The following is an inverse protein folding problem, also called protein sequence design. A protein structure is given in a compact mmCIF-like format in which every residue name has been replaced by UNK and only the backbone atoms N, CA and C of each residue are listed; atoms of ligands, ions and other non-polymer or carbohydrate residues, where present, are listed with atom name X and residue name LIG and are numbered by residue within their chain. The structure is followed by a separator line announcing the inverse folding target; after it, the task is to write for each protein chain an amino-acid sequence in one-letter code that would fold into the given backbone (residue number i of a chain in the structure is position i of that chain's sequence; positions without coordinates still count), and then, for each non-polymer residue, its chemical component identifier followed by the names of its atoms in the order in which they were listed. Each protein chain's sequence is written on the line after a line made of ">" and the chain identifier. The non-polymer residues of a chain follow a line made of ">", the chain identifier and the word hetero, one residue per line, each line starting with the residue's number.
data_IF_090963313623
#
_entry.id   IF_090963313623
#
_cell.length_a   1.000
_cell.length_b   1.000
_cell.length_c   1.000
_cell.angle_alpha   90.00
_cell.angle_beta   90.00
_cell.angle_gamma   90.00
#
_symmetry.space_group_name_H-M   'P 1'
#
loop_
_entity.id
_entity.type
_entity.pdbx_description
1 polymer ?
#
# COMPACT_ATOMS: atom_id res chain seq x y z
N UNK A 1 21.54 3.85 -4.85
CA UNK A 1 21.05 5.20 -5.32
C UNK A 1 20.97 4.45 -6.56
N UNK A 2 19.59 4.31 -7.06
CA UNK A 2 19.07 4.11 -8.89
C UNK A 2 18.91 5.38 -9.35
N UNK A 3 20.31 5.94 -9.63
CA UNK A 3 20.66 7.40 -10.14
C UNK A 3 20.92 7.12 -12.17
N UNK A 4 19.61 6.71 -12.32
CA UNK A 4 19.62 7.13 -13.68
C UNK A 4 19.35 8.65 -13.93
N UNK A 5 20.44 9.09 -14.07
CA UNK A 5 20.24 10.93 -14.07
C UNK A 5 20.48 11.81 -12.92
N UNK A 6 20.60 11.44 -11.86
CA UNK A 6 20.38 12.25 -10.74
C UNK A 6 19.06 12.81 -10.13
N UNK A 7 17.79 12.47 -11.07
CA UNK A 7 16.80 12.64 -10.40
C UNK A 7 16.64 12.26 -9.78
N UNK A 8 15.36 12.15 -8.45
CA UNK A 8 14.71 11.68 -7.49
C UNK A 8 13.46 11.13 -7.95
N UNK A 9 12.69 9.97 -7.86
CA UNK A 9 11.44 9.55 -7.97
C UNK A 9 11.25 9.60 -7.16
N UNK A 10 9.90 10.19 -7.09
CA UNK A 10 8.67 10.74 -6.07
C UNK A 10 7.94 9.76 -6.19
N UNK A 11 7.39 9.65 -6.96
CA UNK A 11 5.64 8.98 -7.74
C UNK A 11 6.31 8.02 -8.27
N UNK A 12 5.83 7.02 -7.93
CA UNK A 12 5.68 5.56 -8.75
C UNK A 12 4.50 5.17 -8.94
N UNK A 13 4.08 4.10 -10.12
CA UNK A 13 2.50 3.84 -10.19
C UNK A 13 3.10 2.31 -10.63
N UNK A 14 2.24 1.56 -10.03
CA UNK A 14 2.29 0.42 -10.00
C UNK A 14 0.94 -0.55 -10.88
N UNK A 15 0.59 -0.99 -11.87
CA UNK A 15 -0.43 -1.31 -12.58
C UNK A 15 0.02 -2.97 -12.58
N UNK A 16 1.04 -3.36 -12.29
CA UNK A 16 1.21 -4.82 -12.46
C UNK A 16 2.22 -5.69 -11.36
N UNK A 17 1.59 -6.20 -10.21
CA UNK A 17 2.29 -6.62 -9.29
C UNK A 17 2.34 -8.35 -9.43
N UNK A 18 3.78 -8.98 -8.98
CA UNK A 18 4.27 -10.11 -9.83
C UNK A 18 3.63 -11.22 -8.96
N UNK A 19 3.11 -11.55 -9.32
CA UNK A 19 3.05 -13.23 -9.58
C UNK A 19 4.42 -13.69 -9.23
N UNK A 20 4.63 -14.84 -8.43
CA UNK A 20 5.46 -15.76 -8.08
C UNK A 20 4.50 -16.67 -9.18
N UNK A 21 5.67 -17.38 -10.16
CA UNK A 21 5.88 -18.54 -10.81
C UNK A 21 5.42 -19.73 -9.82
N UNK A 22 4.26 -19.80 -10.08
CA UNK A 22 3.88 -21.21 -9.04
C UNK A 22 5.42 -22.55 -9.64
N UNK A 23 6.59 -21.93 -9.06
CA UNK A 23 7.78 -23.15 -8.73
C UNK A 23 6.75 -23.94 -7.98
N UNK A 24 6.68 -25.48 -8.61
CA UNK A 24 5.90 -26.50 -8.06
C UNK A 24 6.46 -27.20 -6.66
N UNK A 25 7.41 -26.16 -5.97
CA UNK A 25 7.85 -26.95 -4.49
C UNK A 25 7.01 -26.82 -3.54
N UNK A 26 6.85 -27.41 -2.82
CA UNK A 26 5.67 -28.12 -1.92
C UNK A 26 6.12 -27.64 -0.34
N UNK A 27 7.33 -26.39 -0.54
CA UNK A 27 7.42 -25.53 0.78
C UNK A 27 6.16 -24.30 0.71
N UNK A 28 5.67 -24.44 1.75
CA UNK A 28 4.27 -23.81 1.57
C UNK A 28 4.57 -22.15 1.58
N UNK A 29 6.02 -21.41 1.36
CA UNK A 29 6.24 -20.38 1.33
C UNK A 29 5.82 -19.83 -0.20
N UNK A 30 4.38 -19.00 -0.32
CA UNK A 30 4.60 -18.14 -1.37
C UNK A 30 5.55 -17.03 -1.52
N UNK A 31 6.62 -17.05 -1.47
CA UNK A 31 7.35 -15.83 -1.47
C UNK A 31 6.81 -14.90 -2.68
N UNK A 32 6.07 -14.38 -2.55
CA UNK A 32 6.02 -13.35 -3.97
C UNK A 32 6.58 -12.11 -3.55
N UNK A 33 8.28 -11.97 -4.42
CA UNK A 33 9.18 -11.87 -4.41
C UNK A 33 8.86 -10.40 -5.13
N UNK A 34 8.85 -9.76 -4.38
CA UNK A 34 9.11 -7.64 -4.93
C UNK A 34 10.10 -8.16 -5.62
N UNK A 35 10.61 -7.25 -6.26
CA UNK A 35 11.84 -7.56 -7.02
C UNK A 35 13.07 -7.14 -6.10
N UNK A 36 14.22 -7.41 -6.47
CA UNK A 36 15.18 -6.54 -5.33
C UNK A 36 15.54 -5.28 -5.79
N UNK A 37 15.16 -4.63 -6.73
CA UNK A 37 15.33 -3.58 -7.38
C UNK A 37 14.47 -2.45 -6.33
N UNK A 38 13.07 -2.71 -6.27
CA UNK A 38 12.03 -2.28 -5.67
C UNK A 38 12.46 -1.29 -4.44
N UNK A 39 13.68 -2.26 -3.62
CA UNK A 39 14.31 -1.64 -2.00
C UNK A 39 15.09 -0.55 -2.52
N UNK A 40 15.36 -0.31 -3.96
CA UNK A 40 16.04 1.12 -4.20
C UNK A 40 15.54 1.77 -4.48
N UNK A 41 14.22 1.71 -5.50
CA UNK A 41 13.64 3.10 -5.87
C UNK A 41 12.50 3.62 -5.19
N UNK A 42 12.34 2.48 -3.90
CA UNK A 42 11.27 3.00 -2.84
C UNK A 42 12.03 4.15 -1.47
N UNK A 43 12.88 4.19 -1.33
CA UNK A 43 13.47 5.23 -0.36
C UNK A 43 13.22 6.35 -0.54
N UNK A 44 12.67 7.32 -1.71
CA UNK A 44 12.40 8.39 -1.77
C UNK A 44 11.07 8.83 -2.53
N UNK A 45 10.35 7.62 -2.48
CA UNK A 45 8.99 7.73 -3.12
C UNK A 45 7.98 8.47 -1.96
N UNK A 46 7.43 9.49 -2.79
CA UNK A 46 6.13 10.38 -1.45
C UNK A 46 5.03 9.68 -1.99
N UNK A 47 4.76 9.46 -3.36
CA UNK A 47 3.68 9.45 -4.00
C UNK A 47 3.78 7.94 -4.69
N UNK A 48 2.59 6.74 -4.22
CA UNK A 48 2.35 5.42 -4.50
C UNK A 48 0.46 5.51 -5.23
N UNK A 49 1.12 4.82 -6.69
CA UNK A 49 -0.37 4.07 -7.09
C UNK A 49 -0.48 2.86 -7.41
N UNK A 50 -1.29 2.31 -6.97
CA UNK A 50 -1.41 0.55 -6.78
C UNK A 50 -2.81 0.87 -7.79
N UNK A 51 -2.33 0.26 -9.14
CA UNK A 51 -3.50 0.11 -10.12
C UNK A 51 -4.02 -1.33 -10.32
N UNK A 52 -4.78 -1.88 -10.72
CA UNK A 52 -5.17 -3.29 -11.19
C UNK A 52 -4.97 -3.20 -12.60
N UNK A 53 -4.33 -4.02 -13.30
CA UNK A 53 -3.23 -4.13 -14.59
C UNK A 53 -5.30 -4.82 -15.63
N UNK A 54 -5.56 -4.68 -16.41
CA UNK A 54 -6.31 -4.48 -17.45
C UNK A 54 -6.37 -5.85 -17.95
N UNK A 55 -5.98 -7.11 -17.27
CA UNK A 55 -6.35 -8.34 -17.95
C UNK A 55 -7.62 -9.39 -17.38
N UNK A 56 -7.73 -10.24 -18.11
CA UNK A 56 -8.59 -11.29 -17.94
C UNK A 56 -8.90 -11.76 -16.25
N UNK A 57 -10.30 -12.00 -16.01
CA UNK A 57 -10.65 -12.44 -14.38
C UNK A 57 -9.74 -13.63 -13.92
N UNK A 58 -8.52 -14.52 -14.57
CA UNK A 58 -8.22 -15.31 -13.87
C UNK A 58 -6.68 -14.64 -13.05
N UNK A 59 -5.98 -13.68 -13.69
CA UNK A 59 -5.09 -13.43 -13.02
C UNK A 59 -5.54 -11.89 -11.88
N UNK A 60 -6.08 -12.23 -10.55
CA UNK A 60 -5.99 -10.99 -9.67
C UNK A 60 -4.40 -10.97 -9.27
N UNK A 61 -3.77 -9.30 -9.92
CA UNK A 61 -2.95 -9.37 -8.95
C UNK A 61 -2.90 -8.98 -7.97
N UNK A 62 -2.67 -9.43 -7.39
CA UNK A 62 -2.44 -9.36 -5.70
C UNK A 62 -1.43 -8.29 -5.15
N UNK A 63 -1.83 -7.12 -4.76
CA UNK A 63 -0.36 -6.07 -4.31
C UNK A 63 -0.59 -6.09 -2.29
N UNK A 64 -1.58 -6.94 -1.79
CA UNK A 64 -1.09 -7.33 -0.47
C UNK A 64 0.45 -7.39 0.10
N UNK A 65 1.00 -8.08 -1.02
CA UNK A 65 2.57 -8.34 -0.55
C UNK A 65 3.19 -6.48 -0.28
N UNK A 66 2.62 -6.09 -1.59
CA UNK A 66 3.39 -4.54 -1.06
C UNK A 66 2.93 -4.22 0.05
N UNK A 67 1.72 -3.78 0.22
CA UNK A 67 0.98 -3.42 1.38
C UNK A 67 1.46 -4.02 2.65
N UNK A 68 1.45 -5.19 2.92
CA UNK A 68 2.26 -6.43 3.93
C UNK A 68 3.86 -5.77 4.15
N UNK A 69 4.54 -5.58 3.40
CA UNK A 69 5.93 -4.79 3.66
C UNK A 69 6.39 -3.27 4.18
N UNK A 70 4.79 -2.48 4.13
CA UNK A 70 5.11 -0.98 4.59
C UNK A 70 4.22 -1.14 6.00
N UNK A 71 3.98 -2.19 6.84
CA UNK A 71 3.36 -2.69 7.93
C UNK A 71 4.45 -2.92 8.80
N UNK A 72 4.78 -1.52 9.48
CA UNK A 72 5.79 -1.25 10.56
C UNK A 72 5.98 -2.33 11.80
N UNK A 73 6.37 -3.14 11.76
CA UNK A 73 7.09 -3.78 12.89
C UNK A 73 7.70 -3.21 13.75
N UNK A 74 7.38 -3.67 15.54
CA UNK A 74 8.06 -2.74 16.43
C UNK A 74 9.92 -2.88 16.39
N UNK A 75 10.19 -4.39 15.33
CA UNK A 75 11.91 -4.64 15.82
C UNK A 75 12.58 -4.71 14.32
N UNK A 76 11.53 -4.41 12.88
CA UNK A 76 12.21 -4.18 12.06
C UNK A 76 12.13 -2.83 11.23
N UNK A 77 13.51 -2.57 11.37
CA UNK A 77 13.76 -1.35 10.60
C UNK A 77 14.45 -1.31 9.12
N UNK A 78 15.03 -2.61 8.99
CA UNK A 78 16.20 -3.03 8.04
C UNK A 78 15.02 -3.17 6.40
N UNK A 79 13.93 -3.29 6.27
CA UNK A 79 13.53 -3.88 5.24
C UNK A 79 11.77 -2.99 5.10
N UNK A 80 12.00 -1.91 5.11
CA UNK A 80 10.44 -1.05 5.35
C UNK A 80 10.58 -0.82 3.54
N UNK A 81 9.48 -0.71 2.77
CA UNK A 81 9.29 -0.60 1.36
C UNK A 81 8.62 0.98 1.71
N UNK A 82 8.50 1.91 1.08
CA UNK A 82 8.39 3.36 1.06
C UNK A 82 7.99 3.64 2.79
N UNK A 83 9.48 4.63 3.09
CA UNK A 83 9.27 5.10 3.98
C UNK A 83 9.01 6.50 3.95
N UNK A 84 9.87 7.32 3.00
CA UNK A 84 9.11 8.58 2.58
C UNK A 84 7.50 8.59 2.21
N UNK A 85 6.68 7.68 1.86
CA UNK A 85 5.32 7.70 1.87
C UNK A 85 4.67 8.69 2.61
N UNK A 86 4.07 9.46 1.72
CA UNK A 86 2.85 10.54 2.07
C UNK A 86 1.49 10.31 1.38
N UNK A 87 1.55 9.66 0.24
CA UNK A 87 0.18 9.46 -0.22
C UNK A 87 0.02 8.19 -1.03
N UNK A 88 -0.68 7.91 -0.68
CA UNK A 88 -1.47 6.15 -1.28
C UNK A 88 -2.70 6.28 -2.08
N UNK A 89 -2.74 6.26 -3.20
CA UNK A 89 -4.05 6.06 -4.89
C UNK A 89 -3.86 4.42 -4.63
N UNK A 90 -5.03 3.68 -4.22
CA UNK A 90 -5.64 2.35 -4.52
C UNK A 90 -6.62 2.74 -5.81
N UNK A 91 -6.08 2.19 -7.33
CA UNK A 91 -7.42 2.35 -8.38
C UNK A 91 -8.06 0.80 -8.41
N UNK A 92 -9.84 0.72 -9.09
CA UNK A 92 -9.76 -0.50 -9.24
C UNK A 92 -9.13 -2.22 -8.60
N UNK A 93 -8.28 -1.50 -7.47
CA UNK A 93 -8.28 -2.80 -6.39
C UNK A 93 -8.86 -3.20 -4.80
N UNK A 94 -9.26 -4.34 -5.17
CA UNK A 94 -9.92 -4.80 -3.94
C UNK A 94 -8.56 -5.30 -3.22
N UNK A 95 -8.76 -5.09 -2.14
CA UNK A 95 -7.63 -4.87 -0.75
C UNK A 95 -8.49 -5.39 0.18
N UNK A 96 -7.52 -6.02 1.10
CA UNK A 96 -8.00 -6.43 2.76
C UNK A 96 -8.06 -4.41 3.14
N UNK A 97 -8.85 -4.12 3.60
CA UNK A 97 -9.32 -2.70 4.21
C UNK A 97 -8.56 -2.75 5.67
N UNK A 98 -8.28 -4.32 6.56
CA UNK A 98 -8.12 -4.17 7.81
C UNK A 98 -6.25 -4.17 7.94
N UNK A 99 -5.89 -4.40 6.69
CA UNK A 99 -4.72 -4.31 6.43
C UNK A 99 -4.46 -3.13 6.26
N UNK A 100 -5.13 -2.51 4.88
CA UNK A 100 -5.35 -1.26 5.00
C UNK A 100 -4.76 -0.14 6.42
N UNK A 101 -5.61 -0.46 6.91
CA UNK A 101 -5.58 0.49 8.27
C UNK A 101 -4.91 0.09 9.25
N UNK A 102 -3.94 -0.86 9.27
CA UNK A 102 -2.93 -1.07 9.97
C UNK A 102 -1.60 -0.58 9.35
N UNK A 103 -1.54 -0.49 8.10
CA UNK A 103 -0.43 -0.20 7.56
C UNK A 103 -0.70 1.88 7.66
N UNK A 104 -1.58 2.11 7.98
CA UNK A 104 -1.96 3.77 8.42
C UNK A 104 -1.42 4.00 9.67
N UNK A 105 -2.05 2.89 10.61
CA UNK A 105 -1.54 3.02 11.87
C UNK A 105 -0.37 2.97 12.32
N UNK A 106 0.58 1.72 11.85
CA UNK A 106 1.27 1.56 12.04
C UNK A 106 2.70 2.56 11.74
N UNK A 107 2.57 3.64 10.66
CA UNK A 107 2.93 4.45 9.99
C UNK A 107 3.09 6.08 11.08
N UNK A 108 1.62 6.11 11.85
CA UNK A 108 1.58 7.35 12.59
C UNK A 108 2.08 7.01 13.86
N UNK A 109 2.36 5.69 14.52
CA UNK A 109 2.97 5.29 15.83
C UNK A 109 4.47 5.23 15.58
N UNK A 110 4.86 4.91 14.36
CA UNK A 110 6.16 4.78 13.99
C UNK A 110 6.64 6.76 14.22
N UNK A 111 6.18 7.11 12.83
CA UNK A 111 6.80 8.88 13.85
C UNK A 111 6.48 9.61 14.53
N UNK A 112 6.15 8.74 15.40
CA UNK A 112 5.90 9.27 16.97
C UNK A 112 7.53 9.49 17.58
N UNK A 113 8.04 8.04 17.04
CA UNK A 113 9.46 7.31 17.92
C UNK A 113 10.53 8.64 17.25
N UNK A 114 11.57 9.24 18.51
CA UNK A 114 12.71 10.24 17.75
C UNK A 114 13.64 9.80 16.61
N UNK A 115 13.63 8.90 16.77
CA UNK A 115 14.40 8.44 15.26
C UNK A 115 13.85 7.68 14.02
N UNK A 116 12.69 8.10 13.93
CA UNK A 116 12.17 7.29 12.79
C UNK A 116 12.48 8.05 11.55
N UNK A 117 12.82 6.91 10.60
CA UNK A 117 13.16 7.62 9.10
C UNK A 117 11.70 6.88 8.31
N UNK A 118 10.50 7.16 8.98
CA UNK A 118 9.08 6.39 8.42
C UNK A 118 8.15 7.37 8.29
N UNK A 119 8.19 8.03 7.32
CA UNK A 119 7.05 9.64 7.30
C UNK A 119 5.65 9.13 7.65
N UNK A 120 4.61 9.97 7.93
CA UNK A 120 3.16 9.51 8.38
C UNK A 120 2.85 9.56 7.56
N UNK A 121 1.82 8.73 6.76
CA UNK A 121 0.52 8.70 5.94
C UNK A 121 -0.20 9.67 5.73
N UNK A 122 -0.22 10.77 4.76
CA UNK A 122 -1.19 12.11 4.89
C UNK A 122 -2.30 12.05 4.59
N UNK A 123 -2.29 11.16 3.24
CA UNK A 123 -3.46 10.80 2.27
C UNK A 123 -3.52 9.42 2.03
N UNK A 124 -4.76 8.60 1.91
CA UNK A 124 -5.37 7.45 1.32
C UNK A 124 -6.12 7.92 0.46
N UNK A 125 -6.03 7.78 -1.11
CA UNK A 125 -7.34 7.77 -1.89
C UNK A 125 -7.69 5.90 -2.24
N UNK A 126 -9.22 5.72 -2.40
CA UNK A 126 -9.41 4.65 -2.99
C UNK A 126 -10.27 5.00 -3.82
N UNK A 127 -9.82 4.51 -5.26
CA UNK A 127 -11.33 5.02 -6.29
C UNK A 127 -11.60 3.56 -6.67
N UNK A 128 -12.58 3.03 -7.34
CA UNK A 128 -13.18 2.28 -7.61
C UNK A 128 -14.05 2.48 -9.15
N UNK A 129 -13.63 1.64 -10.12
CA UNK A 129 -14.73 2.16 -11.63
C UNK A 129 -16.09 1.71 -11.04
N UNK A 130 -17.03 2.34 -11.59
CA UNK A 130 -18.15 2.80 -11.56
C UNK A 130 -18.52 1.55 -12.82
N UNK A 131 -19.19 0.53 -12.35
CA UNK A 131 -19.52 -0.35 -13.72
C UNK A 131 -21.22 0.11 -13.45
N UNK A 132 -21.43 0.74 -14.59
CA UNK A 132 -22.50 0.49 -14.93
C UNK A 132 -23.61 2.20 -14.07
N UNK A 133 -22.55 2.99 -13.49
CA UNK A 133 -23.34 4.23 -12.51
C UNK A 133 -24.08 3.57 -11.69
N UNK A 134 -23.64 2.50 -10.74
CA UNK A 134 -24.47 1.98 -9.59
C UNK A 134 -23.73 2.45 -8.77
N UNK A 135 -23.86 2.80 -7.61
CA UNK A 135 -23.38 3.21 -6.04
C UNK A 135 -22.45 1.93 -6.17
N UNK A 136 -21.56 2.18 -5.48
CA UNK A 136 -20.49 1.27 -5.16
C UNK A 136 -20.94 0.81 -3.78
N UNK A 137 -21.40 -0.73 -3.45
CA UNK A 137 -21.41 -1.19 -1.77
C UNK A 137 -19.98 -1.25 -1.95
N UNK A 138 -18.95 -1.64 -2.21
CA UNK A 138 -17.28 -1.88 -1.56
C UNK A 138 -16.70 -0.37 -1.23
N UNK A 139 -17.35 0.57 -1.98
CA UNK A 139 -16.71 1.92 -1.19
C UNK A 139 -17.34 2.59 0.29
N UNK A 140 -18.77 1.65 0.45
CA UNK A 140 -19.24 2.00 1.62
C UNK A 140 -18.71 0.97 2.24
N UNK A 141 -18.66 -0.10 2.36
CA UNK A 141 -18.11 -1.06 3.28
C UNK A 141 -16.54 -0.37 3.05
N UNK A 142 -15.94 -0.27 2.12
CA UNK A 142 -14.52 0.07 2.65
C UNK A 142 -14.08 1.69 3.71
N UNK A 143 -15.21 2.36 3.40
CA UNK A 143 -15.60 3.72 4.45
C UNK A 143 -16.12 3.18 5.57
N UNK A 144 -16.72 2.42 6.31
CA UNK A 144 -17.29 1.54 7.16
C UNK A 144 -16.09 1.21 8.29
N UNK A 145 -15.67 -0.09 7.34
CA UNK A 145 -14.46 -0.85 8.12
C UNK A 145 -13.27 0.32 8.44
N UNK A 146 -12.60 1.09 7.67
CA UNK A 146 -11.65 2.00 7.74
C UNK A 146 -11.90 3.11 9.25
N UNK A 147 -13.21 3.70 8.95
CA UNK A 147 -13.57 4.61 9.79
C UNK A 147 -13.97 3.91 11.24
N UNK A 148 -14.26 2.55 11.65
CA UNK A 148 -14.42 1.80 12.88
C UNK A 148 -13.03 1.52 13.08
N UNK A 149 -12.30 0.69 12.21
CA UNK A 149 -10.80 0.97 12.93
C UNK A 149 -9.98 1.88 13.05
N UNK A 150 -9.79 2.87 12.37
CA UNK A 150 -9.30 3.74 12.63
C UNK A 150 -9.56 4.57 13.79
N UNK A 151 -10.84 4.90 13.99
CA UNK A 151 -11.56 5.53 15.50
C UNK A 151 -11.69 4.66 16.54
N UNK A 152 -11.05 3.25 16.31
CA UNK A 152 -11.08 2.50 17.69
C UNK A 152 -9.30 2.74 18.15
N UNK A 153 -8.47 3.32 17.82
CA UNK A 153 -7.21 3.53 18.27
C UNK A 153 -7.28 4.73 18.96
N UNK A 154 -6.05 4.87 20.09
CA UNK A 154 -5.81 6.00 20.80
C UNK A 154 -5.11 6.92 20.01
N UNK A 155 -4.49 6.46 18.66
CA UNK A 155 -3.56 7.36 17.76
C UNK A 155 -4.53 8.03 16.78
N UNK A 156 -5.04 9.30 17.13
CA UNK A 156 -5.67 9.62 16.21
C UNK A 156 -4.69 9.90 15.05
N UNK A 157 -5.47 9.04 13.89
CA UNK A 157 -4.04 9.46 12.63
C UNK A 157 -5.03 10.63 12.02
N UNK A 158 -3.77 11.18 11.64
CA UNK A 158 -3.61 12.46 10.63
C UNK A 158 -3.99 11.82 9.04
N UNK A 159 -3.97 10.84 9.02
CA UNK A 159 -4.36 10.34 7.74
C UNK A 159 -5.80 11.17 6.99
N UNK A 160 -5.84 11.53 5.62
CA UNK A 160 -7.19 11.68 5.37
C UNK A 160 -7.44 10.22 4.52
N UNK A 161 -8.75 9.71 4.45
CA UNK A 161 -8.96 8.90 4.17
C UNK A 161 -10.34 9.15 3.43
N UNK A 162 -9.88 9.06 1.63
CA UNK A 162 -10.94 9.56 0.99
C UNK A 162 -11.34 8.34 0.33
N UNK A 163 -12.95 7.87 -0.25
CA UNK A 163 -13.20 6.69 -0.99
C UNK A 163 -14.19 6.93 -2.27
N UNK A 164 -13.93 6.77 -3.08
CA UNK A 164 -14.63 7.53 -4.51
C UNK A 164 -14.38 8.44 -4.47
N UNK A 165 -13.19 9.27 -4.73
CA UNK A 165 -13.15 10.94 -4.93
C UNK A 165 -14.04 11.40 -6.03
#
# INVERSE_FOLDING_TARGET
>A
MVSRSGCSIRSLDISHCWSAEETDDISGEVLTAIPPFFSEVCQDVEDLILVTGSYKQEDIYDCIPILQKMVVGKNNTNLQNFPRLKRLQIKDLQLDPILLAHVIQSRQDHTFQKDSVVASLERVEIAYKNQFGQKNSMAEYYSDTLNAVLSNNEVHSKCEVVVDP
#
